data_IF_234055606077
#
_entry.id   IF_234055606077
#
_cell.length_a   1.000
_cell.length_b   1.000
_cell.length_c   1.000
_cell.angle_alpha   90.00
_cell.angle_beta   90.00
_cell.angle_gamma   90.00
#
_symmetry.space_group_name_H-M   'P 1'
#
loop_
_entity.id
_entity.type
_entity.pdbx_description
1 polymer ?
#
# COMPACT_ATOMS: atom_id res chain seq x y z
N UNK A 1 29.43 29.28 -24.12
CA UNK A 1 28.91 29.65 -25.39
C UNK A 1 27.39 29.32 -25.92
N UNK A 2 26.00 29.62 -25.58
CA UNK A 2 26.00 31.08 -26.76
C UNK A 2 26.01 30.78 -28.09
N UNK A 3 25.28 30.48 -28.96
CA UNK A 3 23.52 30.75 -28.81
C UNK A 3 23.08 30.85 -30.59
N UNK A 4 21.96 30.43 -31.18
CA UNK A 4 21.21 30.96 -31.73
C UNK A 4 20.03 30.48 -32.60
N UNK A 5 19.24 31.18 -32.27
CA UNK A 5 17.79 30.96 -32.92
C UNK A 5 16.82 32.46 -32.61
N UNK A 6 16.99 33.52 -32.81
CA UNK A 6 16.55 34.72 -32.52
C UNK A 6 16.05 35.05 -33.50
N UNK A 7 14.75 36.19 -34.03
CA UNK A 7 14.86 36.92 -35.07
C UNK A 7 13.04 36.34 -35.67
N UNK A 8 11.98 36.90 -35.80
CA UNK A 8 12.03 38.77 -35.06
C UNK A 8 10.23 39.11 -35.25
N UNK A 9 9.51 39.13 -34.11
CA UNK A 9 8.58 40.59 -34.27
C UNK A 9 8.10 40.89 -32.61
N UNK A 10 8.61 42.00 -32.31
CA UNK A 10 8.51 42.71 -31.21
C UNK A 10 7.45 44.00 -31.86
N UNK A 11 6.59 44.02 -30.07
CA UNK A 11 5.93 45.91 -30.21
C UNK A 11 4.78 45.66 -30.60
N UNK A 12 3.53 45.84 -30.08
CA UNK A 12 3.26 47.34 -29.48
C UNK A 12 2.21 47.09 -28.29
N UNK A 13 2.31 47.50 -26.98
CA UNK A 13 1.62 48.55 -26.19
C UNK A 13 0.02 48.41 -26.25
N UNK A 14 -0.11 48.31 -24.50
CA UNK A 14 -0.54 48.73 -23.37
C UNK A 14 -2.03 49.00 -23.78
N UNK A 15 -3.01 47.86 -22.88
CA UNK A 15 -4.09 48.70 -22.40
C UNK A 15 -4.27 47.66 -21.16
N UNK A 16 -4.26 49.17 -19.86
CA UNK A 16 -4.55 48.50 -18.49
C UNK A 16 -6.11 48.34 -18.45
N UNK A 17 -6.41 47.48 -17.56
CA UNK A 17 -7.80 47.14 -16.88
C UNK A 17 -7.04 46.99 -15.51
N UNK A 18 -8.00 48.38 -15.16
CA UNK A 18 -8.11 48.29 -13.27
C UNK A 18 -8.95 47.89 -12.97
N UNK A 19 -8.76 47.09 -12.13
CA UNK A 19 -10.58 46.64 -11.26
C UNK A 19 -10.78 47.46 -10.06
N UNK A 20 -12.59 48.26 -10.26
CA UNK A 20 -13.11 48.72 -9.83
C UNK A 20 -14.25 47.58 -8.88
N UNK A 21 -13.47 47.94 -7.43
CA UNK A 21 -13.93 47.75 -6.44
C UNK A 21 -15.95 48.74 -6.71
N UNK A 22 -16.73 47.45 -6.09
CA UNK A 22 -18.08 48.34 -5.95
C UNK A 22 -18.49 47.70 -4.78
N UNK A 23 -18.51 48.20 -3.61
CA UNK A 23 -18.89 48.51 -2.54
C UNK A 23 -20.72 49.16 -3.29
N UNK A 24 -22.36 48.19 -2.33
CA UNK A 24 -22.79 49.25 -2.25
C UNK A 24 -23.93 47.87 -1.30
N UNK A 25 -24.11 48.10 -0.01
CA UNK A 25 -25.11 47.84 0.70
C UNK A 25 -26.44 48.58 0.61
N UNK A 26 -27.46 47.57 -0.15
CA UNK A 26 -28.65 48.19 0.79
C UNK A 26 -29.84 46.98 0.90
N UNK A 27 -30.85 47.28 2.18
CA UNK A 27 -31.92 46.29 2.81
C UNK A 27 -32.83 45.99 1.71
N UNK A 28 -33.33 45.01 1.88
CA UNK A 28 -35.31 45.23 1.25
C UNK A 28 -35.87 43.82 2.03
N UNK A 29 -36.67 43.40 2.72
CA UNK A 29 -37.10 42.45 3.33
C UNK A 29 -38.51 42.56 2.27
N UNK A 30 -38.59 40.81 2.09
CA UNK A 30 -40.14 40.89 1.96
C UNK A 30 -40.11 39.20 2.37
N UNK A 31 -40.99 39.12 3.30
CA UNK A 31 -41.50 37.59 3.70
C UNK A 31 -42.04 37.13 2.66
N UNK A 32 -42.04 35.82 2.28
CA UNK A 32 -43.19 34.82 1.79
C UNK A 32 -43.24 33.48 2.39
N UNK A 33 -44.25 33.22 3.18
CA UNK A 33 -44.54 31.62 3.61
C UNK A 33 -44.75 30.97 2.13
N UNK A 34 -43.94 29.73 1.94
CA UNK A 34 -44.76 28.79 1.89
C UNK A 34 -44.99 27.37 2.24
N UNK A 35 -46.24 27.16 2.33
CA UNK A 35 -46.93 25.79 2.85
C UNK A 35 -45.93 24.26 2.64
N UNK A 36 -45.50 23.79 2.93
CA UNK A 36 -45.22 22.32 2.66
C UNK A 36 -45.81 21.22 2.53
N UNK A 37 -46.83 21.06 1.39
CA UNK A 37 -47.86 19.84 0.81
C UNK A 37 -46.88 18.91 1.13
N UNK A 38 -46.55 17.45 1.68
CA UNK A 38 -46.03 16.40 1.72
C UNK A 38 -46.70 15.42 0.95
N UNK A 39 -45.93 15.16 -0.39
CA UNK A 39 -46.42 14.18 -1.11
C UNK A 39 -45.75 13.13 -1.45
N UNK A 40 -46.07 11.96 -1.12
CA UNK A 40 -45.54 10.43 -0.65
C UNK A 40 -45.09 9.77 -1.66
N UNK A 41 -43.69 9.63 -2.03
CA UNK A 41 -43.35 8.89 -3.03
C UNK A 41 -42.70 7.69 -2.57
N UNK A 42 -43.41 6.55 -2.91
CA UNK A 42 -43.16 5.07 -2.43
C UNK A 42 -42.24 5.05 -3.60
N UNK A 43 -40.73 4.89 -2.75
CA UNK A 43 -39.69 4.09 -3.11
C UNK A 43 -39.32 2.66 -3.01
N UNK A 44 -40.59 1.73 -3.89
CA UNK A 44 -40.02 0.53 -3.68
C UNK A 44 -38.25 0.25 -4.03
N UNK A 45 -37.63 0.75 -3.21
CA UNK A 45 -36.58 -0.16 -2.88
C UNK A 45 -35.98 -1.21 -2.57
N UNK A 46 -35.41 -2.20 -3.84
CA UNK A 46 -34.91 -3.57 -2.75
C UNK A 46 -34.10 -3.06 -1.86
N UNK A 47 -34.16 -3.25 -0.77
CA UNK A 47 -33.29 -3.48 0.08
C UNK A 47 -32.26 -4.93 -0.32
N UNK A 48 -31.14 -3.97 -1.02
CA UNK A 48 -29.94 -5.00 -1.11
C UNK A 48 -29.25 -4.87 0.23
N UNK A 49 -29.50 -5.50 1.48
CA UNK A 49 -28.21 -5.76 2.23
C UNK A 49 -26.91 -5.99 1.98
N UNK A 50 -26.41 -5.31 1.84
CA UNK A 50 -24.65 -5.59 1.81
C UNK A 50 -24.65 -6.15 2.90
N UNK A 51 -24.03 -7.15 2.80
CA UNK A 51 -23.85 -8.00 4.14
C UNK A 51 -22.33 -7.47 4.07
N UNK A 52 -22.63 -7.49 5.86
CA UNK A 52 -21.28 -6.98 6.21
C UNK A 52 -19.97 -7.84 5.88
N UNK A 53 -18.52 -7.22 5.09
CA UNK A 53 -17.51 -7.67 4.77
C UNK A 53 -16.77 -8.51 6.28
N UNK A 54 -16.22 -9.35 6.60
CA UNK A 54 -15.31 -9.91 6.97
C UNK A 54 -14.36 -10.43 6.17
N UNK A 55 -13.25 -9.87 7.26
CA UNK A 55 -12.00 -10.77 7.11
C UNK A 55 -11.42 -11.90 6.94
N UNK A 56 -10.96 -12.48 6.09
CA UNK A 56 -10.70 -14.18 5.91
C UNK A 56 -10.88 -15.09 6.91
N UNK A 57 -10.10 -14.71 8.54
CA UNK A 57 -10.22 -15.37 9.98
C UNK A 57 -12.08 -15.54 10.07
N UNK A 58 -12.23 -14.43 10.09
CA UNK A 58 -13.57 -13.77 10.70
C UNK A 58 -14.81 -14.96 9.60
N UNK A 59 -14.71 -14.57 8.43
CA UNK A 59 -15.25 -15.39 7.41
C UNK A 59 -15.43 -17.34 7.78
N UNK A 60 -14.05 -17.66 7.62
CA UNK A 60 -13.40 -18.78 7.72
C UNK A 60 -12.53 -19.13 9.24
N UNK A 61 -13.57 -19.21 10.65
CA UNK A 61 -12.55 -19.44 11.80
C UNK A 61 -11.49 -20.52 11.50
N UNK A 62 -12.02 -21.66 10.71
CA UNK A 62 -11.25 -23.34 11.17
C UNK A 62 -9.76 -23.22 10.03
N UNK A 63 -10.02 -22.02 9.04
CA UNK A 63 -9.00 -21.91 7.92
C UNK A 63 -7.20 -21.82 8.95
N UNK A 64 -6.37 -23.15 8.64
CA UNK A 64 -5.52 -23.18 9.23
C UNK A 64 -4.44 -21.88 8.62
N UNK A 65 -4.35 -20.77 9.31
CA UNK A 65 -3.33 -19.62 9.04
C UNK A 65 -2.07 -19.67 9.64
N UNK A 66 -1.52 -20.88 9.72
CA UNK A 66 -0.30 -20.59 10.44
C UNK A 66 -0.40 -20.88 11.81
N UNK A 67 0.55 -21.07 12.74
CA UNK A 67 0.52 -22.03 14.39
C UNK A 67 0.81 -20.14 15.47
N UNK A 68 1.15 -19.36 14.66
CA UNK A 68 1.26 -18.17 15.63
C UNK A 68 -0.07 -17.22 15.50
N UNK A 69 -0.41 -17.10 16.53
CA UNK A 69 -1.75 -15.81 16.94
C UNK A 69 -1.27 -14.60 15.83
N UNK A 70 -2.24 -14.12 15.23
CA UNK A 70 -2.24 -12.29 15.12
C UNK A 70 -2.00 -11.39 16.26
N UNK A 71 -1.61 -10.34 16.06
CA UNK A 71 -2.07 -9.54 17.09
C UNK A 71 -3.20 -8.91 16.88
N UNK A 72 -3.45 -7.85 18.17
CA UNK A 72 -5.08 -7.49 18.28
C UNK A 72 -5.40 -6.53 17.23
N UNK A 73 -5.05 -6.42 16.07
CA UNK A 73 -5.52 -5.40 14.67
C UNK A 73 -5.14 -6.02 13.93
N UNK A 74 -4.19 -7.68 14.06
CA UNK A 74 -4.40 -8.45 12.58
C UNK A 74 -3.20 -7.44 11.39
N UNK A 75 -2.93 -6.70 11.93
CA UNK A 75 -2.09 -5.65 11.05
C UNK A 75 -1.19 -4.90 10.99
N UNK A 76 -0.02 -4.43 10.35
CA UNK A 76 1.31 -4.52 10.15
C UNK A 76 1.15 -3.26 11.69
N UNK A 77 0.49 -2.32 11.12
CA UNK A 77 0.24 -1.50 13.16
C UNK A 77 0.42 -2.04 14.40
N UNK A 78 0.04 -3.61 14.21
CA UNK A 78 0.84 -4.37 15.52
C UNK A 78 1.93 -3.90 16.09
N UNK A 79 2.82 -3.81 14.67
CA UNK A 79 4.60 -3.73 14.91
C UNK A 79 4.60 -2.03 15.79
N UNK A 80 5.07 -2.16 17.08
CA UNK A 80 5.01 -0.86 17.83
C UNK A 80 5.90 -0.07 17.04
N UNK A 81 5.27 1.37 17.06
CA UNK A 81 5.50 2.62 16.15
C UNK A 81 5.51 2.33 14.99
N UNK A 82 5.09 1.30 14.21
CA UNK A 82 4.70 1.51 12.79
C UNK A 82 3.06 2.13 12.46
N UNK A 83 3.27 3.13 11.94
CA UNK A 83 2.09 4.04 11.47
C UNK A 83 1.81 4.22 10.08
N UNK A 84 0.43 4.07 9.60
CA UNK A 84 0.26 3.53 8.37
C UNK A 84 -1.29 5.24 7.79
N UNK A 85 -1.42 5.14 6.74
CA UNK A 85 -2.70 5.89 5.94
C UNK A 85 -2.57 5.47 4.85
N UNK A 86 -4.18 5.55 4.69
CA UNK A 86 -4.04 5.05 2.79
C UNK A 86 -5.34 6.63 2.59
N UNK A 87 -4.97 6.78 1.27
CA UNK A 87 -5.76 7.71 0.94
C UNK A 87 -6.50 7.16 -0.79
N UNK A 88 -7.63 6.89 -1.11
CA UNK A 88 -8.03 6.88 -2.18
C UNK A 88 -8.73 7.79 -2.82
N UNK A 89 -8.19 7.86 -4.39
CA UNK A 89 -8.11 9.71 -5.02
C UNK A 89 -9.07 8.89 -6.40
N UNK A 90 -10.24 9.88 -6.31
CA UNK A 90 -11.49 9.59 -7.20
C UNK A 90 -12.13 10.12 -7.31
N UNK A 91 -11.47 11.40 -8.63
CA UNK A 91 -12.18 13.02 -8.51
C UNK A 91 -13.87 12.48 -9.44
N UNK A 92 -13.58 11.52 -10.34
CA UNK A 92 -14.29 10.95 -11.29
C UNK A 92 -13.99 9.41 -11.32
N UNK A 93 -15.42 9.13 -12.13
CA UNK A 93 -15.47 7.69 -12.59
C UNK A 93 -13.80 6.93 -12.94
N UNK A 94 -13.65 7.90 -14.16
CA UNK A 94 -12.30 6.99 -14.81
C UNK A 94 -10.95 7.08 -13.81
N UNK A 95 -10.92 7.89 -12.74
CA UNK A 95 -9.73 7.71 -11.96
C UNK A 95 -9.72 6.99 -10.69
N UNK A 96 -9.11 5.62 -10.33
CA UNK A 96 -9.58 5.10 -9.45
C UNK A 96 -7.70 4.35 -8.73
N UNK A 97 -7.44 5.29 -8.34
CA UNK A 97 -6.23 5.28 -7.54
C UNK A 97 -5.73 6.00 -5.97
N UNK A 98 -4.34 6.16 -6.15
CA UNK A 98 -4.22 6.33 -4.24
C UNK A 98 -3.14 6.31 -3.76
N UNK A 99 -2.75 6.64 -2.76
CA UNK A 99 -0.90 6.30 -1.96
C UNK A 99 -2.08 5.79 -0.45
N UNK A 100 -0.60 4.93 -1.14
CA UNK A 100 -0.46 3.95 0.94
C UNK A 100 0.56 4.51 1.45
N UNK A 101 0.61 5.01 2.97
CA UNK A 101 1.61 5.83 3.64
C UNK A 101 2.10 5.01 4.75
N UNK A 102 3.58 4.35 5.10
CA UNK A 102 3.67 3.44 5.77
C UNK A 102 5.21 4.45 6.63
N UNK A 103 4.82 4.69 8.06
CA UNK A 103 5.98 5.51 8.68
C UNK A 103 6.50 4.19 9.21
N UNK A 104 7.91 4.14 9.08
CA UNK A 104 8.60 2.85 10.23
C UNK A 104 8.58 3.08 11.56
N UNK A 105 8.46 4.71 12.09
CA UNK A 105 8.10 5.23 13.06
C UNK A 105 7.88 6.78 13.02
N UNK A 106 6.65 7.11 13.75
CA UNK A 106 6.75 8.50 14.15
C UNK A 106 7.79 9.53 14.06
N UNK A 107 8.95 9.06 14.75
CA UNK A 107 10.07 9.87 14.64
C UNK A 107 11.36 9.29 13.61
N UNK A 108 11.11 9.09 12.53
CA UNK A 108 11.73 8.43 11.47
C UNK A 108 12.95 9.80 10.89
N UNK A 109 12.31 10.72 10.84
CA UNK A 109 13.51 11.94 10.42
C UNK A 109 14.75 12.16 11.82
N UNK A 110 14.28 11.63 12.79
CA UNK A 110 15.75 11.76 13.79
C UNK A 110 16.03 10.15 13.68
N UNK A 111 15.51 9.11 13.42
CA UNK A 111 15.91 7.49 13.60
C UNK A 111 15.42 6.97 12.31
N UNK A 112 16.48 6.22 11.55
CA UNK A 112 16.32 5.24 10.75
C UNK A 112 16.43 4.04 11.36
N UNK A 113 15.66 2.78 10.38
CA UNK A 113 15.65 0.98 11.00
C UNK A 113 16.44 0.41 9.70
N UNK A 114 16.70 -0.37 10.59
CA UNK A 114 17.37 -1.37 9.58
C UNK A 114 16.33 -1.99 8.45
N UNK A 115 16.63 -2.13 7.40
CA UNK A 115 16.17 -2.66 6.17
C UNK A 115 16.59 -3.61 5.12
N UNK A 116 15.97 -4.41 4.31
CA UNK A 116 16.19 -4.86 3.21
C UNK A 116 15.46 -5.50 2.07
N UNK A 117 15.85 -5.46 0.96
CA UNK A 117 14.57 -5.66 -0.05
C UNK A 117 15.15 -7.09 -0.53
N UNK A 118 13.75 -7.83 -1.26
CA UNK A 118 14.33 -8.76 -2.49
C UNK A 118 13.47 -8.77 -3.30
N UNK A 119 14.02 -8.98 -4.02
CA UNK A 119 13.13 -8.97 -5.56
C UNK A 119 12.90 -10.37 -6.28
N UNK A 120 11.65 -10.78 -6.35
CA UNK A 120 11.18 -11.88 -6.73
C UNK A 120 11.47 -12.69 -8.32
N UNK A 121 9.93 -10.79 -8.99
CA UNK A 121 10.49 -10.94 -10.38
C UNK A 121 10.47 -9.07 -9.88
N UNK A 122 11.61 -8.57 -11.34
CA UNK A 122 11.69 -6.97 -11.01
C UNK A 122 11.08 -6.34 -12.10
N UNK A 123 10.00 -6.72 -13.05
CA UNK A 123 9.39 -5.93 -13.97
C UNK A 123 8.37 -5.12 -12.51
N UNK A 124 8.30 -3.99 -12.20
CA UNK A 124 8.40 -3.12 -11.43
C UNK A 124 9.59 -1.93 -10.85
N UNK A 125 9.32 -1.20 -9.83
CA UNK A 125 9.90 -0.08 -9.27
C UNK A 125 9.49 -0.17 -7.75
N UNK A 126 11.32 -0.25 -7.35
CA UNK A 126 11.14 0.90 -6.07
C UNK A 126 12.52 1.68 -5.70
N UNK A 127 12.22 2.74 -5.33
CA UNK A 127 13.16 3.82 -5.05
C UNK A 127 13.76 3.84 -3.90
N UNK A 128 14.78 4.27 -3.25
CA UNK A 128 15.84 4.06 -2.75
C UNK A 128 16.24 2.68 -2.14
N UNK A 129 16.17 1.69 -3.03
CA UNK A 129 16.69 0.52 -2.91
C UNK A 129 18.16 -0.04 -2.95
N UNK A 130 18.97 1.17 -3.85
CA UNK A 130 19.99 1.04 -3.74
C UNK A 130 20.61 1.56 -2.70
N UNK A 131 20.58 2.40 -1.88
CA UNK A 131 20.99 2.98 -0.20
C UNK A 131 20.27 1.87 0.39
N UNK A 132 19.23 1.14 0.40
CA UNK A 132 19.54 0.23 1.48
C UNK A 132 19.58 -0.85 1.03
N UNK A 133 20.34 -1.45 0.07
CA UNK A 133 21.04 -2.60 -0.50
C UNK A 133 22.72 -2.31 -0.01
N UNK A 134 23.00 -1.05 0.03
CA UNK A 134 24.14 -0.93 0.26
C UNK A 134 24.28 -0.70 1.91
N UNK A 135 23.49 -0.01 2.26
CA UNK A 135 23.79 0.06 4.21
C UNK A 135 22.82 -0.43 4.75
N UNK A 136 21.65 -0.91 3.92
CA UNK A 136 20.89 -1.82 5.15
C UNK A 136 20.03 -0.48 5.74
N UNK A 137 19.76 0.66 5.32
CA UNK A 137 19.24 1.29 6.16
C UNK A 137 17.76 2.23 5.36
N UNK A 138 16.71 1.97 6.17
CA UNK A 138 15.42 2.90 5.59
C UNK A 138 15.35 4.28 6.27
N UNK A 139 15.71 5.24 5.48
CA UNK A 139 15.41 6.54 5.80
C UNK A 139 14.63 7.21 5.39
N UNK A 140 13.89 6.98 5.11
CA UNK A 140 12.27 8.01 4.46
C UNK A 140 11.34 6.91 5.05
N UNK A 141 9.97 7.78 4.85
CA UNK A 141 8.67 6.75 4.77
C UNK A 141 8.74 6.21 3.39
N UNK A 142 7.62 5.06 3.65
CA UNK A 142 7.55 3.71 2.35
C UNK A 142 6.11 4.15 1.83
N UNK A 143 6.18 4.25 0.48
CA UNK A 143 4.97 5.43 -0.31
C UNK A 143 4.86 3.80 -1.24
N UNK A 144 3.20 3.60 -1.51
CA UNK A 144 2.88 2.47 -2.25
C UNK A 144 1.97 3.19 -3.15
N UNK A 145 1.95 3.64 -4.77
CA UNK A 145 1.19 4.02 -5.35
C UNK A 145 1.02 3.48 -6.77
N UNK A 146 0.43 4.45 -7.85
CA UNK A 146 0.59 3.56 -9.22
C UNK A 146 2.14 3.79 -9.69
N UNK A 147 2.36 3.16 -10.68
CA UNK A 147 3.71 3.24 -11.54
C UNK A 147 3.67 4.82 -12.24
N UNK A 148 2.62 5.20 -12.32
CA UNK A 148 2.96 6.69 -13.05
C UNK A 148 2.67 7.52 -12.59
N UNK A 149 2.74 7.59 -10.67
CA UNK A 149 2.86 8.87 -9.64
C UNK A 149 4.11 8.23 -8.77
N UNK A 150 5.02 7.38 -9.20
CA UNK A 150 6.61 7.25 -8.90
C UNK A 150 7.10 8.71 -8.52
N UNK A 151 7.04 9.67 -9.43
CA UNK A 151 7.48 10.59 -9.38
C UNK A 151 7.06 11.75 -8.42
N UNK A 152 6.17 11.89 -7.97
CA UNK A 152 5.08 12.64 -6.99
C UNK A 152 5.46 11.89 -6.01
N UNK A 153 4.71 10.84 -5.71
CA UNK A 153 5.77 9.93 -4.44
C UNK A 153 6.84 10.78 -3.98
N UNK A 154 8.19 10.50 -5.25
CA UNK A 154 8.92 10.84 -4.78
C UNK A 154 9.43 12.75 -4.12
N UNK A 155 8.93 12.79 -5.24
CA UNK A 155 8.73 14.64 -4.77
C UNK A 155 7.91 15.01 -3.51
N UNK A 156 6.68 14.30 -3.21
CA UNK A 156 6.01 15.08 -2.13
C UNK A 156 6.72 14.27 -0.50
N UNK A 157 7.48 12.97 -0.61
CA UNK A 157 8.55 13.24 0.60
C UNK A 157 9.16 14.07 1.31
N UNK A 158 9.95 14.63 -0.46
CA UNK A 158 11.07 15.62 -0.04
C UNK A 158 10.35 17.13 0.01
N UNK A 159 9.09 17.33 -0.26
CA UNK A 159 8.18 18.55 0.08
C UNK A 159 8.25 18.16 1.49
N UNK A 160 7.68 17.19 1.81
CA UNK A 160 7.57 17.51 3.48
C UNK A 160 8.84 17.50 4.14
N UNK A 161 9.98 16.99 3.44
CA UNK A 161 11.49 17.46 4.17
C UNK A 161 11.81 18.79 4.67
N UNK A 162 11.45 19.12 2.99
CA UNK A 162 11.90 20.56 3.11
C UNK A 162 10.61 22.04 4.12
N UNK A 163 9.48 20.84 3.99
CA UNK A 163 8.30 21.89 4.77
C UNK A 163 8.72 21.73 6.40
N UNK A 164 9.07 20.52 7.36
CA UNK A 164 9.32 20.24 8.83
C UNK A 164 10.58 20.01 8.51
N UNK A 165 11.75 19.67 8.36
CA UNK A 165 12.49 19.49 8.87
C UNK A 165 14.35 20.18 7.88
N UNK A 166 13.56 21.43 6.74
CA UNK A 166 14.47 22.15 6.63
C UNK A 166 15.62 22.89 7.81
N UNK A 167 17.06 22.84 7.19
CA UNK A 167 18.22 24.08 8.21
C UNK A 167 17.69 25.19 7.82
N UNK A 168 18.12 25.53 9.01
CA UNK A 168 17.91 27.22 9.29
C UNK A 168 17.42 28.12 8.02
N UNK A 169 18.77 27.62 6.96
CA UNK A 169 18.85 28.57 5.59
C UNK A 169 17.35 28.23 4.79
N UNK A 170 16.68 27.09 5.14
CA UNK A 170 15.07 26.47 4.38
C UNK A 170 15.75 25.67 3.06
N UNK A 171 16.88 24.97 3.58
CA UNK A 171 17.19 24.08 2.31
C UNK A 171 16.78 22.55 2.99
N UNK A 172 17.43 21.39 2.15
CA UNK A 172 17.13 19.83 2.55
C UNK A 172 17.70 19.89 4.15
N UNK A 173 16.82 19.08 5.41
CA UNK A 173 17.69 19.03 6.31
C UNK A 173 18.54 17.68 6.67
N UNK A 174 17.28 16.68 6.05
CA UNK A 174 17.91 15.06 6.04
C UNK A 174 18.52 14.66 4.97
N UNK A 175 19.33 13.74 5.00
CA UNK A 175 20.22 13.17 4.16
C UNK A 175 19.45 11.70 3.74
N UNK A 176 18.38 11.84 3.20
CA UNK A 176 16.92 10.85 2.93
C UNK A 176 16.81 10.07 1.79
N UNK A 177 16.71 8.70 1.47
CA UNK A 177 16.24 8.55 0.28
C UNK A 177 14.98 7.84 0.07
N UNK A 178 14.17 8.86 -0.07
CA UNK A 178 12.63 7.97 -0.44
C UNK A 178 12.23 6.97 -1.27
N UNK A 179 11.64 5.88 -0.48
CA UNK A 179 11.04 4.62 -0.77
C UNK A 179 9.66 4.78 -1.65
N UNK A 180 9.87 4.97 -3.13
CA UNK A 180 8.90 4.77 -3.52
C UNK A 180 8.19 3.57 -4.50
N UNK A 181 7.64 2.84 -4.25
CA UNK A 181 6.96 1.64 -5.22
C UNK A 181 5.43 1.66 -5.41
N UNK A 182 5.07 0.59 -6.65
CA UNK A 182 4.35 0.81 -6.86
C UNK A 182 3.69 -0.76 -8.06
N UNK A 183 2.59 -0.84 -7.84
CA UNK A 183 1.91 -1.45 -8.82
C UNK A 183 1.02 -0.93 -10.15
N UNK A 184 0.44 -1.95 -10.46
CA UNK A 184 -0.34 -1.26 -12.45
C UNK A 184 -1.56 -1.15 -11.88
N UNK A 185 -2.29 -0.29 -11.88
CA UNK A 185 -3.68 0.27 -12.15
C UNK A 185 -4.38 0.22 -13.24
N UNK A 186 -3.85 0.62 -14.40
CA UNK A 186 -3.99 1.28 -15.75
C UNK A 186 -5.60 0.69 -16.31
N UNK A 187 -5.88 -0.94 -15.77
CA UNK A 187 -7.63 -1.08 -16.12
C UNK A 187 -8.27 -0.36 -15.26
N UNK A 188 -8.44 -0.05 -14.55
CA UNK A 188 -9.16 0.89 -14.04
C UNK A 188 -9.24 2.09 -13.66
N UNK A 189 -7.46 2.85 -13.58
CA UNK A 189 -7.51 4.01 -13.64
C UNK A 189 -6.81 4.54 -15.16
N UNK A 190 -7.61 5.76 -15.31
CA UNK A 190 -7.16 6.71 -16.40
C UNK A 190 -5.70 7.68 -15.74
N UNK A 191 -4.79 6.42 -16.13
CA UNK A 191 -3.01 6.97 -15.44
C UNK A 191 -3.01 8.35 -16.00
N UNK A 192 -2.96 8.84 -17.35
CA UNK A 192 -2.66 9.86 -17.94
C UNK A 192 -3.64 11.14 -17.61
N UNK A 193 -3.87 10.93 -16.08
CA UNK A 193 -4.61 12.13 -15.74
C UNK A 193 -3.72 12.55 -14.49
N UNK A 194 -2.60 11.65 -13.87
CA UNK A 194 -1.43 11.92 -13.04
C UNK A 194 -2.35 12.40 -11.78
N UNK A 195 -3.03 12.28 -11.61
CA UNK A 195 -4.15 12.23 -10.01
C UNK A 195 -3.69 12.34 -8.59
N UNK A 196 -2.45 11.25 -8.41
CA UNK A 196 -1.44 11.39 -7.29
C UNK A 196 -0.98 12.45 -7.13
N UNK A 197 -0.93 13.72 -6.33
CA UNK A 197 -0.06 14.92 -6.10
C UNK A 197 0.72 14.46 -5.22
N UNK A 198 1.84 15.57 -5.13
CA UNK A 198 3.25 14.99 -4.08
C UNK A 198 2.17 15.71 -2.12
N UNK A 199 1.62 16.48 -2.69
CA UNK A 199 0.44 16.84 -1.42
C UNK A 199 -0.13 15.79 -0.70
N UNK A 200 -0.82 14.55 -1.68
CA UNK A 200 -1.18 13.53 -0.98
C UNK A 200 -0.66 12.62 0.08
N UNK A 201 0.98 12.77 -0.77
CA UNK A 201 1.94 12.44 0.19
C UNK A 201 2.43 12.90 1.47
N UNK A 202 2.30 14.37 1.34
CA UNK A 202 2.59 15.19 2.75
C UNK A 202 1.72 14.67 3.27
N UNK A 203 0.23 14.39 3.51
CA UNK A 203 -1.04 14.65 3.99
C UNK A 203 -0.72 13.34 4.95
N UNK A 204 -0.36 11.61 3.90
CA UNK A 204 -0.41 10.93 4.17
C UNK A 204 0.90 10.71 5.53
N UNK A 205 1.71 11.01 5.10
CA UNK A 205 2.74 11.26 6.53
C UNK A 205 2.35 11.73 7.62
N UNK A 206 1.44 13.14 7.30
CA UNK A 206 1.30 13.68 8.43
C UNK A 206 -0.35 12.93 9.18
N UNK A 207 -0.98 12.23 8.52
CA UNK A 207 -2.65 11.71 8.99
C UNK A 207 -2.08 10.25 9.12
N UNK A 208 -1.14 9.53 8.70
CA UNK A 208 -0.19 8.08 9.52
C UNK A 208 -0.49 7.97 10.66
N UNK A 209 -1.19 7.25 11.37
CA UNK A 209 -1.87 6.25 12.61
C UNK A 209 -1.48 5.33 12.83
N UNK A 210 -1.50 4.65 14.28
CA UNK A 210 -1.20 3.05 14.78
C UNK A 210 -2.76 2.39 14.75
N UNK A 211 -3.77 2.54 14.12
CA UNK A 211 -5.02 2.29 13.89
C UNK A 211 -4.89 1.01 13.06
N UNK A 212 -5.92 -0.04 12.74
CA UNK A 212 -5.63 -1.11 11.77
C UNK A 212 -5.75 -0.36 10.28
N UNK A 213 -5.04 -1.19 9.69
CA UNK A 213 -5.12 -0.40 8.53
C UNK A 213 -6.72 -0.68 7.57
N UNK A 214 -7.13 0.50 6.77
CA UNK A 214 -8.05 -0.24 5.98
C UNK A 214 -7.87 -0.82 4.32
N UNK A 215 -8.47 -2.08 4.29
CA UNK A 215 -7.99 -3.11 3.21
C UNK A 215 -8.79 -2.85 2.69
N UNK A 216 -8.95 -4.11 1.20
CA UNK A 216 -9.42 -4.14 0.01
C UNK A 216 -9.21 -2.80 -0.96
N UNK A 217 -10.35 -2.26 -1.36
CA UNK A 217 -9.80 -0.72 -2.64
C UNK A 217 -9.44 0.24 -2.00
N UNK A 218 -8.63 0.49 -0.84
CA UNK A 218 -8.10 1.39 -0.36
C UNK A 218 -6.59 2.25 -0.74
N UNK A 219 -6.47 2.88 -0.65
CA UNK A 219 -5.03 3.74 -0.73
C UNK A 219 -4.42 3.61 -2.47
N UNK A 220 -3.26 3.56 -2.03
CA UNK A 220 -2.48 3.02 -3.39
C UNK A 220 -2.67 1.77 -4.28
N UNK A 221 -4.07 0.51 -3.57
CA UNK A 221 -4.73 -0.38 -3.84
C UNK A 221 -5.79 0.16 -4.51
N UNK A 222 -6.69 0.94 -4.70
CA UNK A 222 -7.74 1.53 -4.60
C UNK A 222 -7.69 1.26 -6.26
N UNK A 223 -7.38 1.27 -6.97
CA UNK A 223 -7.31 0.83 -8.95
C UNK A 223 -6.93 -0.77 -8.88
N UNK A 224 -6.65 -2.09 -8.02
CA UNK A 224 -5.61 -2.75 -8.35
C UNK A 224 -6.56 -4.12 -8.50
N UNK A 225 -5.91 -5.37 -8.92
CA UNK A 225 -6.69 -6.40 -9.73
C UNK A 225 -6.00 -7.77 -9.09
N UNK A 226 -6.22 -8.44 -7.97
CA UNK A 226 -5.87 -9.15 -7.60
C UNK A 226 -6.57 -11.29 -8.27
N UNK A 227 -5.68 -11.74 -8.64
CA UNK A 227 -6.24 -13.28 -9.34
C UNK A 227 -7.76 -12.78 -10.33
N UNK A 228 -7.24 -11.67 -11.00
CA UNK A 228 -8.69 -11.21 -11.96
C UNK A 228 -9.56 -11.36 -10.77
N UNK A 229 -9.69 -10.78 -10.01
CA UNK A 229 -11.07 -10.11 -8.96
C UNK A 229 -10.37 -8.85 -8.76
N UNK A 230 -11.49 -8.14 -7.86
CA UNK A 230 -10.88 -6.99 -7.36
C UNK A 230 -9.84 -7.25 -6.26
N UNK A 231 -8.78 -6.34 -6.50
CA UNK A 231 -7.54 -6.97 -5.38
C UNK A 231 -7.59 -5.37 -4.92
N UNK A 232 -5.97 -4.75 -4.15
CA UNK A 232 -5.86 -3.58 -3.49
C UNK A 232 -4.99 -4.07 -2.33
N UNK A 233 -5.36 -3.21 -0.95
CA UNK A 233 -4.42 -3.32 0.06
C UNK A 233 -4.92 -3.99 1.07
N UNK A 234 -4.01 -4.93 1.59
CA UNK A 234 -4.49 -6.05 2.96
C UNK A 234 -3.13 -6.03 3.79
N UNK A 235 -3.81 -6.80 5.08
CA UNK A 235 -2.53 -6.48 6.26
C UNK A 235 -3.10 -7.60 6.86
N UNK A 236 -1.62 -8.12 7.89
CA UNK A 236 -1.92 -9.05 8.89
C UNK A 236 -1.06 -9.32 9.81
N UNK A 237 -0.86 -9.79 10.32
CA UNK A 237 0.49 -9.75 11.55
C UNK A 237 0.47 -10.94 12.45
N UNK A 238 1.28 -11.46 12.91
CA UNK A 238 2.34 -12.65 13.90
C UNK A 238 2.55 -12.38 15.20
N UNK A 239 2.47 -12.96 15.85
CA UNK A 239 2.91 -12.77 17.36
C UNK A 239 3.58 -13.84 17.60
N UNK A 240 5.64 -13.70 17.83
CA UNK A 240 5.91 -14.65 17.38
C UNK A 240 6.57 -14.72 19.09
N UNK A 241 7.23 -15.55 20.16
CA UNK A 241 7.58 -15.47 21.77
C UNK A 241 8.90 -16.16 21.16
N UNK A 242 9.63 -15.39 21.96
CA UNK A 242 11.01 -15.36 21.92
C UNK A 242 11.65 -14.65 23.53
N UNK A 243 13.25 -14.67 23.33
CA UNK A 243 13.70 -13.99 24.62
C UNK A 243 14.45 -13.07 24.04
N UNK A 244 14.22 -11.89 24.95
CA UNK A 244 14.91 -10.20 25.01
C UNK A 244 16.79 -10.92 25.29
N UNK A 245 17.63 -9.77 25.53
CA UNK A 245 18.77 -9.36 25.61
C UNK A 245 19.22 -10.06 26.86
N UNK A 246 18.58 -10.12 27.85
CA UNK A 246 18.65 -10.54 29.19
C UNK A 246 18.26 -11.92 29.06
N UNK A 247 17.72 -12.86 28.73
CA UNK A 247 17.15 -14.21 28.41
C UNK A 247 15.66 -13.81 28.62
N UNK A 248 15.14 -13.01 28.94
CA UNK A 248 13.47 -12.69 29.59
C UNK A 248 12.84 -13.34 28.31
N UNK A 249 11.64 -13.87 28.48
CA UNK A 249 10.44 -14.03 27.77
C UNK A 249 9.84 -12.51 27.22
N UNK A 250 9.91 -12.68 25.42
CA UNK A 250 9.63 -11.79 25.10
C UNK A 250 8.50 -12.18 23.61
N UNK A 251 7.80 -10.90 23.64
CA UNK A 251 6.51 -11.62 22.56
C UNK A 251 7.16 -10.31 21.20
N UNK A 252 7.39 -10.76 20.60
CA UNK A 252 7.67 -10.27 18.85
C UNK A 252 6.81 -10.09 18.46
N UNK A 253 6.68 -8.99 16.97
CA UNK A 253 5.88 -8.53 16.29
C UNK A 253 6.21 -9.11 14.86
N UNK A 254 5.66 -9.99 14.07
CA UNK A 254 5.75 -9.72 12.78
C UNK A 254 4.74 -8.73 12.42
N UNK A 255 4.41 -8.04 11.25
CA UNK A 255 3.85 -7.24 10.70
C UNK A 255 3.83 -7.44 9.09
N UNK A 256 2.68 -7.63 7.85
CA UNK A 256 2.51 -7.49 6.90
C UNK A 256 1.56 -6.38 6.11
N UNK A 257 1.94 -5.38 5.34
CA UNK A 257 0.80 -5.04 4.32
C UNK A 257 1.21 -5.27 3.05
N UNK A 258 0.53 -6.17 2.22
CA UNK A 258 0.64 -5.87 0.62
C UNK A 258 -0.26 -4.85 -0.21
N UNK A 259 0.44 -4.64 -1.02
CA UNK A 259 -0.81 -4.08 -2.30
C UNK A 259 -0.67 -5.28 -3.69
N UNK A 260 -1.59 -6.06 -3.60
CA UNK A 260 -1.95 -6.94 -4.49
C UNK A 260 -2.78 -6.74 -5.84
N UNK A 261 -1.97 -6.80 -6.74
CA UNK A 261 -2.36 -6.61 -8.15
C UNK A 261 -1.84 -7.53 -9.19
N UNK A 262 -2.08 -8.75 -8.85
CA UNK A 262 -0.88 -10.28 -9.98
C UNK A 262 -1.83 -11.42 -9.66
N UNK A 263 -1.86 -12.38 -10.49
CA UNK A 263 -2.16 -13.44 -10.75
C UNK A 263 -3.15 -14.04 -11.55
N UNK A 264 -3.69 -15.55 -11.66
CA UNK A 264 -4.74 -15.67 -12.69
C UNK A 264 -5.66 -16.13 -11.80
N UNK A 265 -6.82 -15.95 -12.39
CA UNK A 265 -8.22 -16.29 -11.45
C UNK A 265 -7.86 -18.00 -11.24
N UNK A 266 -7.26 -18.99 -11.93
CA UNK A 266 -7.15 -20.45 -12.20
C UNK A 266 -6.25 -20.53 -10.88
N UNK A 267 -5.17 -20.03 -10.94
CA UNK A 267 -4.35 -19.90 -9.79
C UNK A 267 -4.77 -19.97 -8.22
N UNK A 268 -5.73 -19.07 -8.39
CA UNK A 268 -6.05 -18.79 -6.62
C UNK A 268 -6.45 -19.64 -5.99
N UNK A 269 -5.29 -20.04 -4.87
CA UNK A 269 -5.45 -20.89 -3.57
C UNK A 269 -5.92 -20.38 -2.39
N UNK A 270 -6.58 -21.18 -1.42
CA UNK A 270 -7.20 -20.82 -0.46
C UNK A 270 -6.80 -21.85 0.95
N UNK A 271 -6.34 -21.80 1.68
CA UNK A 271 -5.67 -22.94 2.30
C UNK A 271 -5.33 -24.60 1.75
N UNK A 272 -4.68 -24.03 0.59
CA UNK A 272 -4.41 -24.94 -0.73
C UNK A 272 -5.40 -25.84 -1.32
N UNK A 273 -6.99 -24.80 -1.03
CA UNK A 273 -7.75 -25.32 -2.01
C UNK A 273 -7.88 -24.53 -3.25
N UNK A 274 -8.08 -25.78 -4.54
CA UNK A 274 -7.60 -24.49 -5.88
C UNK A 274 -9.16 -23.87 -5.92
N UNK A 275 -9.27 -22.95 -5.20
CA UNK A 275 -10.56 -22.09 -5.28
C UNK A 275 -10.71 -21.68 -7.00
N UNK A 276 -9.73 -20.78 -7.77
CA UNK A 276 -9.87 -20.03 -8.25
C UNK A 276 -10.26 -21.35 -9.60
N UNK A 277 -10.03 -22.92 -9.78
CA UNK A 277 -10.66 -23.99 -10.90
C UNK A 277 -11.57 -24.01 -10.30
N UNK A 278 -12.00 -24.07 -9.41
CA UNK A 278 -13.31 -24.85 -9.07
C UNK A 278 -14.67 -24.04 -9.47
N UNK A 279 -13.99 -22.29 -9.65
CA UNK A 279 -15.06 -21.27 -9.75
C UNK A 279 -15.14 -21.46 -11.35
N UNK A 280 -13.99 -21.73 -11.90
CA UNK A 280 -14.08 -21.40 -12.97
C UNK A 280 -14.92 -22.77 -13.66
N UNK A 281 -14.80 -24.20 -13.09
CA UNK A 281 -15.59 -25.26 -13.62
C UNK A 281 -16.82 -25.24 -13.20
N UNK A 282 -17.19 -24.45 -12.40
CA UNK A 282 -18.75 -24.17 -11.80
C UNK A 282 -19.51 -22.94 -12.43
N UNK A 283 -18.90 -21.76 -13.41
CA UNK A 283 -19.15 -21.00 -14.33
C UNK A 283 -19.34 -21.60 -16.05
N UNK A 284 -18.57 -22.55 -16.06
CA UNK A 284 -18.32 -23.56 -17.29
C UNK A 284 -19.58 -24.40 -17.27
N UNK A 285 -20.34 -25.33 -16.04
CA UNK A 285 -20.94 -25.98 -16.13
C UNK A 285 -22.74 -25.10 -16.30
N UNK A 286 -22.54 -24.07 -15.87
CA UNK A 286 -23.82 -23.26 -15.38
C UNK A 286 -24.06 -22.62 -17.03
N UNK A 287 -23.17 -22.05 -18.45
CA UNK A 287 -23.37 -21.57 -19.19
C UNK A 287 -23.49 -22.08 -20.40
N UNK A 288 -24.65 -21.94 -20.97
CA UNK A 288 -24.73 -22.27 -22.26
C UNK A 288 -24.74 -21.15 -23.46
N UNK A 289 -23.52 -19.77 -22.76
CA UNK A 289 -23.74 -19.01 -23.27
C UNK A 289 -21.81 -18.42 -23.63
N UNK A 290 -21.78 -18.66 -24.77
CA UNK A 290 -19.89 -18.29 -25.23
C UNK A 290 -20.33 -16.94 -25.57
N UNK A 291 -20.13 -15.44 -24.36
CA UNK A 291 -19.75 -14.53 -24.64
C UNK A 291 -18.41 -14.70 -24.58
N UNK A 292 -17.76 -14.05 -25.67
CA UNK A 292 -15.92 -13.65 -25.92
C UNK A 292 -15.58 -13.17 -24.38
N UNK A 293 -14.10 -14.31 -23.64
CA UNK A 293 -13.97 -13.25 -23.29
C UNK A 293 -13.46 -12.56 -23.04
N UNK A 294 -13.80 -11.28 -21.87
CA UNK A 294 -12.99 -10.02 -21.51
C UNK A 294 -11.64 -10.17 -21.60
N UNK A 295 -10.90 -10.20 -22.65
CA UNK A 295 -8.93 -9.95 -22.74
C UNK A 295 -8.79 -9.16 -21.98
N UNK A 296 -8.34 -9.52 -20.76
CA UNK A 296 -7.99 -8.71 -19.42
C UNK A 296 -6.59 -7.79 -20.26
N UNK A 297 -6.23 -7.34 -19.47
CA UNK A 297 -4.93 -6.28 -19.99
C UNK A 297 -3.49 -7.58 -19.73
N UNK A 298 -3.05 -7.28 -20.69
CA UNK A 298 -1.64 -8.22 -21.22
C UNK A 298 -0.22 -8.28 -19.96
N UNK A 299 -0.75 -7.09 -18.98
CA UNK A 299 0.28 -7.29 -18.06
C UNK A 299 -0.73 -8.39 -17.08
N UNK A 300 0.73 -9.70 -16.07
CA UNK A 300 0.40 -10.63 -15.65
C UNK A 300 0.85 -10.01 -14.06
N UNK A 301 0.65 -8.34 -13.90
CA UNK A 301 0.04 -7.61 -12.60
C UNK A 301 0.98 -7.58 -12.11
N UNK A 302 1.22 -7.23 -10.60
CA UNK A 302 2.40 -6.70 -9.79
C UNK A 302 1.89 -7.47 -8.22
N UNK A 303 3.09 -7.34 -7.48
CA UNK A 303 2.83 -7.07 -5.61
C UNK A 303 3.91 -6.63 -5.25
N UNK A 304 3.71 -5.93 -4.33
CA UNK A 304 4.60 -5.13 -3.22
C UNK A 304 4.08 -5.93 -1.87
N UNK A 305 5.46 -6.10 -1.42
CA UNK A 305 4.82 -6.76 0.47
C UNK A 305 5.97 -6.13 1.23
N UNK A 306 5.48 -5.47 2.39
CA UNK A 306 6.10 -5.17 2.58
C UNK A 306 6.25 -5.35 4.42
N UNK A 307 7.00 -5.74 5.21
CA UNK A 307 7.08 -6.51 6.30
C UNK A 307 7.87 -5.59 7.39
N UNK A 308 7.29 -5.52 8.55
CA UNK A 308 7.55 -5.18 9.84
C UNK A 308 7.64 -5.72 10.67
N UNK A 309 8.97 -5.60 11.68
CA UNK A 309 9.12 -6.24 12.78
C UNK A 309 9.92 -5.69 14.13
N UNK A 310 9.52 -5.77 15.32
CA UNK A 310 10.24 -5.21 16.16
C UNK A 310 11.47 -6.28 16.99
N UNK A 311 11.87 -7.03 16.25
CA UNK A 311 12.56 -8.17 16.45
C UNK A 311 14.40 -7.86 15.75
N UNK A 312 15.07 -7.36 17.19
CA UNK A 312 16.85 -6.57 16.65
C UNK A 312 17.07 -7.64 15.36
N UNK A 313 17.22 -7.42 14.30
CA UNK A 313 17.33 -7.83 12.98
C UNK A 313 18.74 -7.06 12.20
N UNK A 314 19.81 -7.60 11.76
CA UNK A 314 20.29 -6.76 11.40
C UNK A 314 19.88 -6.89 9.08
N UNK A 315 20.48 -6.32 8.65
CA UNK A 315 19.96 -6.26 7.48
C UNK A 315 20.21 -7.56 6.47
N UNK A 316 20.81 -8.25 6.50
CA UNK A 316 21.27 -9.90 6.21
C UNK A 316 19.66 -10.46 6.45
N UNK A 317 19.44 -10.40 7.48
CA UNK A 317 18.53 -11.21 8.07
C UNK A 317 17.43 -10.88 7.92
N UNK A 318 17.14 -9.32 7.66
CA UNK A 318 15.89 -9.00 7.50
C UNK A 318 15.52 -9.04 5.68
N UNK A 319 16.91 -9.15 4.84
CA UNK A 319 16.64 -9.74 3.32
C UNK A 319 16.13 -11.30 3.30
N UNK A 320 16.46 -12.01 4.51
CA UNK A 320 16.41 -13.70 4.58
C UNK A 320 14.67 -13.37 5.11
N UNK A 321 14.22 -12.52 5.90
CA UNK A 321 12.45 -12.43 6.10
C UNK A 321 11.84 -11.94 4.79
N UNK A 322 12.34 -10.68 4.05
CA UNK A 322 11.76 -10.45 3.00
C UNK A 322 11.53 -11.73 1.68
N UNK A 323 12.36 -12.58 1.63
CA UNK A 323 12.35 -13.79 1.08
C UNK A 323 10.96 -14.52 1.16
N UNK A 324 10.78 -14.50 2.63
CA UNK A 324 9.84 -15.80 2.98
C UNK A 324 8.56 -15.11 2.82
N UNK A 325 8.30 -14.10 2.16
CA UNK A 325 6.89 -13.53 1.95
C UNK A 325 6.67 -14.10 0.24
N UNK A 326 7.53 -14.48 -0.40
CA UNK A 326 6.91 -15.50 -1.80
C UNK A 326 6.65 -16.60 -0.73
N UNK A 327 7.41 -17.30 0.19
CA UNK A 327 6.04 -18.51 0.44
C UNK A 327 4.66 -18.63 0.74
N UNK A 328 4.42 -17.36 1.12
CA UNK A 328 3.23 -16.84 1.14
C UNK A 328 2.15 -16.38 0.00
N UNK A 329 3.20 -15.38 -0.36
CA UNK A 329 2.62 -15.39 -1.64
C UNK A 329 2.42 -16.68 -2.85
N UNK A 330 3.25 -17.37 -2.93
CA UNK A 330 3.40 -18.79 -3.73
C UNK A 330 2.00 -19.54 -3.01
N UNK A 331 1.75 -19.85 -1.97
CA UNK A 331 0.38 -20.24 -1.81
C UNK A 331 -0.69 -19.86 -1.66
N UNK A 332 -0.90 -18.60 -2.03
CA UNK A 332 -1.96 -17.84 -2.72
C UNK A 332 -2.32 -18.48 -4.15
N UNK A 333 -1.26 -19.19 -5.22
CA UNK A 333 -1.08 -18.84 -6.32
C UNK A 333 -0.31 -18.22 -7.07
N UNK A 334 0.50 -17.05 -6.21
CA UNK A 334 1.82 -16.56 -7.59
C UNK A 334 2.98 -17.41 -7.70
N UNK A 335 3.22 -16.73 -8.56
CA UNK A 335 4.12 -17.44 -9.59
C UNK A 335 5.40 -16.97 -9.65
N UNK A 336 5.32 -15.38 -9.77
CA UNK A 336 6.57 -14.34 -10.63
C UNK A 336 6.42 -14.36 -12.08
N UNK A 337 5.00 -14.11 -12.57
CA UNK A 337 5.02 -14.12 -14.02
C UNK A 337 6.07 -13.28 -14.40
N UNK A 338 5.83 -13.32 -15.90
CA UNK A 338 6.97 -12.72 -15.81
C UNK A 338 7.19 -10.52 -16.33
N UNK A 339 5.54 -10.29 -16.66
CA UNK A 339 5.20 -9.00 -16.26
C UNK A 339 4.43 -8.67 -15.10
N UNK A 340 5.25 -9.67 -13.59
CA UNK A 340 4.63 -8.82 -12.26
C UNK A 340 5.72 -8.65 -11.81
N UNK A 341 6.12 -7.25 -11.32
CA UNK A 341 6.75 -6.89 -10.36
C UNK A 341 6.64 -7.28 -9.16
N UNK A 342 7.37 -8.33 -8.36
CA UNK A 342 7.12 -8.75 -7.51
C UNK A 342 8.23 -8.57 -6.35
N UNK A 343 8.17 -7.34 -5.67
CA UNK A 343 8.98 -7.08 -4.78
C UNK A 343 8.51 -7.15 -3.70
N UNK A 344 9.42 -6.95 -2.79
CA UNK A 344 9.58 -7.66 -0.88
C UNK A 344 10.62 -6.23 -0.44
N UNK A 345 10.17 -6.11 0.56
CA UNK A 345 11.08 -5.28 2.04
C UNK A 345 10.56 -5.93 3.32
N UNK A 346 11.39 -5.71 4.03
CA UNK A 346 11.46 -5.94 5.25
C UNK A 346 12.25 -4.85 5.82
N UNK A 347 11.74 -4.41 7.52
CA UNK A 347 12.53 -3.48 7.86
C UNK A 347 12.15 -3.82 10.13
N UNK A 348 13.07 -3.30 10.29
CA UNK A 348 13.23 -3.71 12.07
C UNK A 348 13.02 -2.31 12.68
N UNK A 349 11.87 -2.25 13.42
CA UNK A 349 11.61 -0.85 14.92
C UNK A 349 12.52 -1.24 15.67
N UNK A 350 13.34 -2.16 15.65
CA UNK A 350 14.46 -2.80 17.07
C UNK A 350 15.34 -1.42 16.94
N UNK A 351 16.09 -1.53 16.06
CA UNK A 351 17.41 -0.99 16.10
C UNK A 351 16.70 1.46 16.09
N UNK A 352 17.31 2.22 16.66
CA UNK A 352 17.41 3.42 16.25
C UNK A 352 18.89 4.41 15.69
N UNK A 353 18.62 3.85 14.71
CA UNK A 353 19.76 4.27 13.60
C UNK A 353 19.76 5.78 13.45
N UNK A 354 20.83 6.86 14.37
CA UNK A 354 20.61 8.35 13.80
C UNK A 354 20.73 9.01 12.17
N UNK A 355 19.46 9.41 11.99
CA UNK A 355 19.30 9.81 10.80
C UNK A 355 20.60 10.72 10.61
N UNK A 356 21.26 10.70 9.56
CA UNK A 356 22.23 11.77 8.30
C UNK A 356 21.99 12.76 8.83
N UNK A 357 22.75 13.97 9.00
CA UNK A 357 21.89 15.05 8.50
C UNK A 357 22.70 15.85 7.87
N UNK A 358 22.53 16.51 6.97
CA UNK A 358 23.84 17.71 6.21
C UNK A 358 24.35 18.46 6.95
N UNK A 359 23.98 18.99 8.32
CA UNK A 359 24.61 20.05 8.83
C UNK A 359 24.73 19.21 10.64
N UNK A 360 26.00 19.34 10.62
CA UNK A 360 26.93 18.55 12.32
C UNK A 360 26.93 16.96 11.81
N UNK A 361 27.89 16.40 12.47
CA UNK A 361 27.65 14.60 11.92
C UNK A 361 29.65 14.76 12.77
N UNK A 362 29.26 13.07 12.45
CA UNK A 362 30.84 12.55 12.73
C UNK A 362 31.94 12.68 11.63
N UNK A 363 33.12 13.03 12.03
CA UNK A 363 33.94 13.08 11.05
C UNK A 363 34.22 11.68 10.53
N UNK A 364 33.38 11.93 8.98
CA UNK A 364 34.13 10.59 8.09
C UNK A 364 35.19 10.03 7.73
N UNK A 365 35.95 10.28 8.35
CA UNK A 365 37.38 9.97 7.95
C UNK A 365 38.13 9.22 9.58
N UNK A 366 36.88 9.37 10.75
CA UNK A 366 37.08 8.39 11.54
C UNK A 366 36.17 7.84 12.25
N UNK A 367 36.49 6.37 12.29
CA UNK A 367 34.96 5.71 12.62
C UNK A 367 34.79 5.95 13.99
N UNK A 368 33.19 5.52 14.01
CA UNK A 368 33.34 4.90 15.67
C UNK A 368 32.24 4.22 16.10
N UNK A 369 32.29 3.21 16.26
CA UNK A 369 31.71 2.42 17.23
C UNK A 369 30.64 2.21 17.69
N UNK A 370 29.36 1.72 17.38
CA UNK A 370 28.30 1.24 17.98
C UNK A 370 27.87 -0.03 18.59
N UNK A 371 27.10 -0.36 19.79
CA UNK A 371 26.77 -1.34 19.65
C UNK A 371 25.17 -1.85 19.52
N UNK A 372 25.17 -2.85 18.74
CA UNK A 372 23.74 -2.99 17.71
C UNK A 372 23.03 -4.83 18.89
N UNK A 373 21.81 -5.05 19.31
CA UNK A 373 21.07 -6.06 19.86
C UNK A 373 20.48 -6.89 18.26
N UNK A 374 20.81 -7.88 18.45
CA UNK A 374 20.61 -9.05 16.99
C UNK A 374 19.91 -10.15 18.15
N UNK A 375 19.09 -10.80 17.13
CA UNK A 375 19.03 -12.08 17.19
C UNK A 375 19.95 -13.12 16.49
N UNK A 376 19.79 -14.61 17.44
CA UNK A 376 20.60 -15.77 17.14
C UNK A 376 19.76 -16.01 15.69
N UNK A 377 20.65 -16.85 14.75
CA UNK A 377 20.63 -17.22 13.24
C UNK A 377 19.34 -18.11 13.55
N UNK A 378 20.03 -18.99 14.86
CA UNK A 378 18.97 -20.48 15.20
C UNK A 378 17.67 -20.57 15.86
N UNK A 379 17.79 -19.44 16.14
CA UNK A 379 15.89 -19.46 16.95
C UNK A 379 15.43 -18.36 16.00
N UNK A 380 15.45 -17.69 14.97
CA UNK A 380 15.01 -17.57 13.80
C UNK A 380 13.90 -18.25 12.86
N UNK A 381 13.48 -19.10 12.70
CA UNK A 381 12.66 -20.11 12.10
C UNK A 381 10.90 -20.13 12.68
N UNK A 382 10.34 -19.29 13.43
CA UNK A 382 9.42 -18.75 13.88
C UNK A 382 9.09 -17.36 13.29
N UNK A 383 10.15 -16.76 12.94
CA UNK A 383 9.97 -15.64 12.14
C UNK A 383 9.48 -15.67 11.09
N UNK A 384 10.24 -16.61 10.31
CA UNK A 384 10.30 -17.07 9.10
C UNK A 384 8.79 -17.29 8.68
N UNK A 385 8.18 -18.54 9.57
CA UNK A 385 7.05 -18.69 9.43
C UNK A 385 5.75 -17.74 9.16
N UNK A 386 6.15 -16.77 10.39
CA UNK A 386 5.16 -15.36 10.78
C UNK A 386 4.92 -14.79 9.46
N UNK A 387 6.38 -14.53 9.36
CA UNK A 387 6.19 -13.88 7.61
C UNK A 387 5.47 -14.25 6.67
N UNK A 388 5.84 -15.96 5.99
CA UNK A 388 4.98 -16.37 5.54
C UNK A 388 3.40 -16.54 5.23
N UNK A 389 3.14 -16.85 6.94
CA UNK A 389 1.50 -17.20 6.88
C UNK A 389 1.16 -15.52 7.03
N UNK A 390 1.52 -14.63 7.12
CA UNK A 390 0.80 -13.08 7.67
C UNK A 390 1.03 -12.56 6.08
N UNK A 391 1.55 -13.01 5.14
CA UNK A 391 2.01 -12.71 3.73
C UNK A 391 0.81 -13.52 3.01
N UNK A 392 0.69 -14.33 3.26
CA UNK A 392 -0.49 -15.55 3.12
C UNK A 392 -1.80 -14.89 3.18
N UNK A 393 -2.27 -14.82 4.39
CA UNK A 393 -3.30 -13.53 4.74
C UNK A 393 -3.59 -12.29 4.67
N UNK A 394 -2.54 -11.78 4.58
CA UNK A 394 -2.43 -10.52 4.12
C UNK A 394 -3.20 -10.33 2.60
N UNK A 395 -3.05 -10.62 1.75
CA UNK A 395 -3.56 -11.21 0.50
C UNK A 395 -5.14 -11.91 0.58
N UNK A 396 -5.22 -12.54 1.48
CA UNK A 396 -6.97 -13.43 1.85
C UNK A 396 -7.77 -12.10 1.91
N UNK A 397 -6.91 -11.49 3.09
CA UNK A 397 -8.09 -10.09 3.10
C UNK A 397 -8.14 -8.89 2.00
N UNK A 398 -6.48 -8.80 1.16
CA UNK A 398 -7.39 -7.88 0.10
C UNK A 398 -8.70 -8.24 -0.77
N UNK A 399 -8.67 -9.61 -0.52
CA UNK A 399 -10.03 -10.60 -1.78
C UNK A 399 -11.05 -10.72 -0.74
N UNK A 400 -11.39 -10.57 0.55
CA UNK A 400 -12.21 -10.52 1.47
C UNK A 400 -12.73 -9.14 1.43
N UNK A 401 -11.77 -8.26 1.59
CA UNK A 401 -12.39 -6.50 1.84
C UNK A 401 -12.81 -5.94 0.60
N UNK A 402 -11.90 -6.51 -0.39
CA UNK A 402 -12.38 -5.35 -2.08
C UNK A 402 -13.85 -5.46 -2.28
N UNK A 403 -13.83 -4.31 -3.54
CA UNK A 403 -15.42 -4.22 -3.73
C UNK A 403 -15.13 -4.28 -5.44
N UNK A 404 -16.34 -4.55 -6.25
CA UNK A 404 -16.71 -4.76 -7.47
C UNK A 404 -16.54 -2.90 -7.56
N UNK A 405 -15.47 -2.98 -8.59
CA UNK A 405 -15.59 -1.69 -9.16
C UNK A 405 -15.67 -1.45 -10.69
N UNK A 406 -16.68 -0.23 -11.07
CA UNK A 406 -16.56 0.16 -12.33
C UNK A 406 -15.46 1.40 -12.55
N UNK A 407 -14.57 1.32 -13.39
CA UNK A 407 -13.62 2.31 -13.62
C UNK A 407 -13.31 2.35 -14.71
N UNK A 408 -12.13 3.16 -15.46
CA UNK A 408 -11.62 3.84 -16.37
C UNK A 408 -12.05 3.21 -17.97
N UNK A 409 -12.72 3.74 -18.85
CA UNK A 409 -13.71 3.33 -20.00
C UNK A 409 -14.92 2.24 -19.56
N UNK A 410 -15.45 2.75 -18.62
CA UNK A 410 -16.29 1.82 -18.07
C UNK A 410 -16.36 0.59 -18.13
N UNK A 411 -14.93 0.20 -17.59
CA UNK A 411 -14.39 -1.36 -17.39
C UNK A 411 -14.67 -1.77 -15.72
N UNK A 412 -15.71 -3.11 -15.54
CA UNK A 412 -15.84 -3.43 -14.45
C UNK A 412 -14.65 -4.66 -14.08
N UNK A 413 -14.20 -5.06 -12.40
CA UNK A 413 -13.57 -6.13 -12.34
C UNK A 413 -14.74 -6.40 -10.44
N UNK A 414 -15.30 -7.63 -10.87
CA UNK A 414 -15.93 -7.95 -9.89
C UNK A 414 -15.12 -7.95 -8.41
N UNK A 415 -15.89 -8.17 -7.35
CA UNK A 415 -15.29 -8.51 -6.21
C UNK A 415 -15.25 -10.36 -6.01
N UNK A 416 -13.96 -11.21 -4.91
CA UNK A 416 -14.51 -11.86 -5.12
C UNK A 416 -16.05 -12.50 -4.41
N UNK A 417 -16.38 -13.68 -4.93
CA UNK A 417 -18.00 -13.88 -4.08
C UNK A 417 -17.38 -14.85 -3.04
N UNK A 418 -17.13 -13.95 -1.76
CA UNK A 418 -16.99 -14.76 -0.33
C UNK A 418 -17.39 -15.77 0.00
N UNK A 419 -18.89 -15.92 0.11
CA UNK A 419 -19.98 -16.61 -0.30
C UNK A 419 -19.67 -18.36 -0.87
N UNK A 420 -19.33 -18.18 -1.93
CA UNK A 420 -19.00 -18.98 -2.64
C UNK A 420 -17.30 -20.02 -2.26
N UNK A 421 -17.10 -18.78 -2.07
CA UNK A 421 -15.17 -19.00 -1.31
C UNK A 421 -15.55 -19.80 -0.08
N UNK A 422 -16.17 -19.17 0.94
CA UNK A 422 -17.08 -20.23 2.41
C UNK A 422 -17.29 -21.52 1.73
N UNK A 423 -18.39 -21.73 0.88
CA UNK A 423 -18.46 -22.79 0.53
C UNK A 423 -18.09 -23.64 0.11
N UNK A 424 -16.77 -23.39 -0.81
CA UNK A 424 -15.71 -24.52 -1.62
C UNK A 424 -14.74 -24.63 -0.29
N UNK A 425 -14.04 -23.82 0.53
CA UNK A 425 -13.30 -23.63 1.14
C UNK A 425 -14.07 -24.96 2.44
N UNK A 426 -14.55 -24.58 2.89
CA UNK A 426 -15.45 -25.35 4.20
C UNK A 426 -15.83 -27.02 3.61
N UNK A 427 -16.02 -27.05 2.65
CA UNK A 427 -16.40 -28.80 2.21
C UNK A 427 -15.48 -29.74 1.71
N UNK A 428 -14.11 -28.79 2.06
CA UNK A 428 -12.65 -29.74 1.84
C UNK A 428 -11.96 -29.31 2.68
N UNK A 429 -12.20 -28.93 3.75
CA UNK A 429 -11.55 -28.48 5.14
C UNK A 429 -11.83 -29.47 6.01
#
# INVERSE_FOLDING_TARGET
MWYQWLGEAADAIAYGYRFSICDSFNHCHFATRYTLTSSYCLKMGRNVQHAEKLRIRELLPELFLGKWKPGPLNSITDVPGVLVHTESIQPDRDVNTGVTTILPRADWHKYACHAAIFKFNGAGEMTGSHWIDETGTLTSPIILTTNSSIGEGFRGVYEYVLRYHATPDGDMGLFTFPVITETYDGYLNKQSRFAVTPEHVVQGILNASADAVPEGSTGGGTGMICHRFKGGTGSSSRIVPGLDKDGNSKNYTVGVLVQANYGQKEDLCIGGVPVGRILASTETLSSTSTAPGVQGPLADGSIIIIVATDIPLLPVQLQRLAKRATVGLARVGGYGSNGSGDIFMAFSTAAKIPMQQFEGGLDPYKPSSVSLETVENESINGVFEAVADATEEAIYNVLSMAETMTGYKGRTVEALDMDKVKEIVTKRM
#
